data_IF_879835520113
#
_entry.id   IF_879835520113
#
_cell.length_a   1.000
_cell.length_b   1.000
_cell.length_c   1.000
_cell.angle_alpha   90.00
_cell.angle_beta   90.00
_cell.angle_gamma   90.00
#
_symmetry.space_group_name_H-M   'P 1'
#
loop_
_entity.id
_entity.type
_entity.pdbx_description
1 polymer ?
#
# COMPACT_ATOMS: atom_id res chain seq x y z
N UNK A 1 7.68 21.05 5.88
CA UNK A 1 8.00 22.00 4.92
C UNK A 1 8.99 21.89 3.83
N UNK A 2 10.50 21.82 3.67
CA UNK A 2 11.75 21.05 2.88
C UNK A 2 11.01 19.74 1.92
N UNK A 3 10.28 19.13 2.07
CA UNK A 3 9.83 18.21 1.26
C UNK A 3 8.47 18.27 0.13
N UNK A 4 8.13 19.37 0.70
CA UNK A 4 6.83 19.51 -0.06
C UNK A 4 7.42 20.79 -1.33
N UNK A 5 8.32 21.75 -1.04
CA UNK A 5 8.91 22.20 -1.27
C UNK A 5 9.85 21.18 -2.42
N UNK A 6 10.53 20.52 -2.34
CA UNK A 6 11.34 19.88 -2.75
C UNK A 6 10.51 19.18 -4.23
N UNK A 7 9.37 18.58 -3.68
CA UNK A 7 7.93 17.87 -4.99
C UNK A 7 7.48 19.00 -5.62
N UNK A 8 7.33 20.78 -5.26
CA UNK A 8 6.95 21.40 -6.07
C UNK A 8 7.68 21.65 -6.74
N UNK A 9 9.17 21.90 -6.12
CA UNK A 9 10.55 21.94 -7.13
C UNK A 9 10.76 21.23 -8.76
N UNK A 10 10.92 19.93 -8.56
CA UNK A 10 10.69 18.75 -9.26
C UNK A 10 9.56 18.80 -10.37
N UNK A 11 8.37 19.14 -10.05
CA UNK A 11 7.28 19.00 -10.89
C UNK A 11 7.41 20.56 -11.51
N UNK A 12 7.93 21.62 -11.17
CA UNK A 12 8.50 22.80 -12.50
C UNK A 12 9.20 22.83 -12.99
N UNK A 13 10.53 21.55 -12.80
CA UNK A 13 11.70 21.50 -13.24
C UNK A 13 12.17 20.40 -14.30
N UNK A 14 11.04 19.34 -14.39
CA UNK A 14 11.31 18.02 -15.06
C UNK A 14 9.37 18.10 -15.82
N UNK A 15 9.68 17.59 -16.91
CA UNK A 15 8.59 16.98 -17.63
C UNK A 15 7.89 15.56 -17.52
N UNK A 16 6.76 15.38 -16.99
CA UNK A 16 6.03 14.59 -16.90
C UNK A 16 6.76 13.22 -18.27
N UNK A 17 7.26 12.77 -19.13
CA UNK A 17 7.83 12.03 -19.82
C UNK A 17 9.26 12.06 -19.16
N UNK A 18 9.95 12.66 -18.20
CA UNK A 18 10.99 12.77 -17.78
C UNK A 18 11.33 12.10 -16.19
N UNK A 19 9.90 12.56 -15.66
CA UNK A 19 9.88 12.22 -14.12
C UNK A 19 9.11 10.56 -14.14
N UNK A 20 8.57 10.07 -15.58
CA UNK A 20 8.30 8.59 -15.44
C UNK A 20 9.33 7.72 -15.96
N UNK A 21 10.48 8.30 -16.67
CA UNK A 21 11.86 8.06 -16.80
C UNK A 21 12.51 7.35 -15.63
N UNK A 22 12.59 8.80 -15.16
CA UNK A 22 13.50 8.57 -13.89
C UNK A 22 12.81 7.69 -12.92
N UNK A 23 11.33 7.53 -12.47
CA UNK A 23 10.61 6.14 -11.79
C UNK A 23 10.81 4.57 -12.74
N UNK A 24 11.13 4.76 -13.98
CA UNK A 24 11.02 3.77 -14.61
C UNK A 24 13.06 3.33 -14.10
N UNK A 25 13.84 3.77 -13.84
CA UNK A 25 14.96 3.70 -13.80
C UNK A 25 14.96 3.00 -12.39
N UNK A 26 13.96 3.39 -10.88
CA UNK A 26 14.26 3.59 -9.61
C UNK A 26 13.00 2.35 -9.81
N UNK A 27 11.87 2.35 -10.68
CA UNK A 27 11.63 0.86 -10.47
C UNK A 27 11.37 0.01 -11.64
N UNK A 28 12.70 -0.76 -11.74
CA UNK A 28 13.15 -1.25 -12.91
C UNK A 28 11.96 -2.54 -12.90
N UNK A 29 11.25 -3.11 -14.01
CA UNK A 29 10.72 -4.32 -14.07
C UNK A 29 11.30 -5.44 -13.59
N UNK A 30 10.32 -6.06 -12.48
CA UNK A 30 11.13 -7.33 -11.83
C UNK A 30 11.94 -8.13 -12.11
N UNK A 31 13.21 -8.29 -12.40
CA UNK A 31 14.16 -8.66 -12.74
C UNK A 31 14.00 -10.03 -11.92
N UNK A 32 13.54 -11.08 -12.62
CA UNK A 32 13.47 -12.48 -12.13
C UNK A 32 14.94 -12.87 -11.47
N UNK A 33 15.00 -13.22 -10.11
CA UNK A 33 16.28 -13.44 -9.57
C UNK A 33 16.26 -14.93 -9.34
N UNK A 34 17.14 -15.19 -9.41
CA UNK A 34 16.84 -16.68 -8.99
C UNK A 34 17.28 -16.75 -8.17
N UNK A 35 16.11 -17.77 -7.30
CA UNK A 35 16.21 -17.95 -5.35
C UNK A 35 16.93 -17.67 -4.78
N UNK A 36 17.10 -16.84 -3.96
CA UNK A 36 18.04 -17.05 -2.89
C UNK A 36 17.73 -18.53 -2.33
N UNK A 37 18.75 -19.20 -1.48
CA UNK A 37 18.63 -20.64 -0.85
C UNK A 37 17.65 -19.72 0.08
N UNK A 38 16.80 -21.01 0.85
CA UNK A 38 15.74 -20.23 2.15
C UNK A 38 17.01 -20.65 3.11
N UNK A 39 17.49 -19.34 3.72
CA UNK A 39 17.76 -18.98 5.17
C UNK A 39 16.72 -19.55 5.74
N UNK A 40 17.28 -20.64 6.89
CA UNK A 40 16.57 -21.16 7.56
C UNK A 40 15.77 -20.65 8.47
N UNK A 41 14.58 -20.55 8.27
CA UNK A 41 13.03 -19.99 8.64
C UNK A 41 12.58 -21.34 10.20
N UNK A 42 12.32 -20.70 10.83
CA UNK A 42 11.42 -21.68 11.92
C UNK A 42 10.06 -22.13 11.19
N UNK A 43 10.01 -23.17 11.07
CA UNK A 43 8.52 -24.01 10.29
C UNK A 43 7.54 -23.40 11.12
N UNK A 44 7.27 -22.52 10.13
CA UNK A 44 5.19 -21.38 10.89
C UNK A 44 4.47 -23.15 9.94
N UNK A 45 3.63 -23.45 10.57
CA UNK A 45 3.53 -24.45 10.14
C UNK A 45 2.26 -24.19 9.08
N UNK A 46 1.47 -23.17 9.28
CA UNK A 46 0.29 -22.26 8.83
C UNK A 46 0.60 -20.56 7.85
N UNK A 47 1.89 -20.71 8.13
CA UNK A 47 2.16 -19.51 7.41
C UNK A 47 2.94 -19.74 5.95
N UNK A 48 1.84 -20.29 4.76
CA UNK A 48 2.21 -20.12 3.22
C UNK A 48 2.15 -18.77 2.89
N UNK A 49 3.28 -18.03 2.65
CA UNK A 49 2.89 -16.57 1.50
C UNK A 49 3.42 -17.31 0.31
N UNK A 50 2.95 -16.50 -0.92
CA UNK A 50 3.34 -16.56 -1.90
C UNK A 50 4.53 -15.81 -2.23
N UNK A 51 5.31 -16.55 -3.79
CA UNK A 51 6.55 -15.99 -3.83
C UNK A 51 6.63 -14.88 -4.12
N UNK A 52 5.48 -14.12 -4.87
CA UNK A 52 5.38 -12.89 -5.35
C UNK A 52 5.42 -12.05 -4.46
N UNK A 53 5.52 -10.47 -4.77
CA UNK A 53 5.17 -9.07 -3.69
C UNK A 53 4.05 -8.33 -3.89
N UNK A 54 3.75 -8.54 -5.61
CA UNK A 54 2.56 -7.61 -6.10
C UNK A 54 1.11 -8.44 -5.55
N UNK A 55 -0.25 -7.38 -5.18
CA UNK A 55 -1.06 -7.96 -4.96
C UNK A 55 -1.48 -7.94 -6.58
N UNK A 56 -1.88 -9.28 -6.85
CA UNK A 56 -2.43 -9.33 -8.05
C UNK A 56 -4.13 -9.45 -8.09
N UNK A 57 -4.77 -10.19 -9.47
CA UNK A 57 -5.97 -10.18 -9.59
C UNK A 57 -6.54 -11.40 -9.20
N UNK A 58 -5.40 -12.28 -9.65
CA UNK A 58 -5.96 -13.87 -8.56
C UNK A 58 -6.09 -13.58 -7.02
N UNK A 59 -5.41 -12.43 -6.55
CA UNK A 59 -4.96 -12.93 -4.79
C UNK A 59 -6.78 -12.11 -4.40
N UNK A 60 -7.32 -11.68 -4.96
CA UNK A 60 -8.93 -10.60 -5.31
C UNK A 60 -9.97 -11.52 -5.31
N UNK A 61 -11.12 -11.93 -4.81
CA UNK A 61 -12.08 -12.22 -4.97
C UNK A 61 -13.02 -11.42 -5.47
N UNK A 62 -12.76 -11.17 -7.08
CA UNK A 62 -13.25 -9.77 -7.63
C UNK A 62 -14.95 -9.68 -7.71
N UNK A 63 -15.29 -11.30 -7.93
CA UNK A 63 -16.64 -11.18 -7.64
C UNK A 63 -17.54 -10.74 -6.48
N UNK A 64 -17.02 -10.65 -5.09
CA UNK A 64 -17.02 -10.20 -4.04
C UNK A 64 -16.71 -8.36 -3.76
N UNK A 65 -15.92 -8.19 -4.41
CA UNK A 65 -15.20 -6.94 -4.13
C UNK A 65 -16.54 -6.53 -4.91
N UNK A 66 -16.62 -6.23 -6.21
CA UNK A 66 -17.52 -6.00 -6.92
C UNK A 66 -19.27 -6.40 -6.41
N UNK A 67 -19.42 -7.31 -6.00
CA UNK A 67 -20.76 -7.07 -5.59
C UNK A 67 -21.14 -5.82 -4.35
N UNK A 68 -19.86 -5.88 -3.21
CA UNK A 68 -19.82 -4.98 -2.39
C UNK A 68 -19.54 -3.32 -2.88
N UNK A 69 -18.93 -2.97 -3.60
CA UNK A 69 -18.89 -2.23 -4.32
C UNK A 69 -20.30 -1.64 -4.61
N UNK A 70 -20.61 -2.07 -5.90
CA UNK A 70 -22.19 -1.73 -6.39
C UNK A 70 -23.11 -1.73 -5.52
N UNK A 71 -23.27 -2.67 -4.50
CA UNK A 71 -24.10 -2.29 -3.04
C UNK A 71 -23.77 -1.18 -2.76
N UNK A 72 -22.78 -0.68 -2.20
CA UNK A 72 -22.88 0.36 -1.54
C UNK A 72 -22.94 1.66 -2.89
N UNK A 73 -22.60 1.66 -3.62
CA UNK A 73 -22.83 3.16 -4.66
C UNK A 73 -24.60 2.80 -4.93
N UNK A 74 -25.07 1.87 -5.05
CA UNK A 74 -26.79 1.64 -5.87
C UNK A 74 -27.21 2.12 -4.05
N UNK A 75 -26.89 1.86 -2.93
CA UNK A 75 -27.76 2.63 -2.10
C UNK A 75 -27.10 4.10 -1.94
N UNK A 76 -26.40 4.57 -2.00
CA UNK A 76 -26.22 5.82 -2.01
C UNK A 76 -26.16 7.00 -0.61
N UNK A 77 -24.97 5.88 0.77
CA UNK A 77 -24.98 6.17 2.05
C UNK A 77 -25.02 7.56 1.85
N UNK A 78 -26.10 8.40 2.40
CA UNK A 78 -25.10 10.18 2.46
C UNK A 78 -24.37 10.38 4.08
N UNK A 79 -24.39 9.01 4.68
CA UNK A 79 -23.43 8.96 6.34
C UNK A 79 -22.86 8.13 6.46
N UNK A 80 -22.32 8.11 7.55
CA UNK A 80 -21.69 6.60 8.36
C UNK A 80 -22.71 6.01 8.82
N UNK A 81 -23.41 6.35 9.45
CA UNK A 81 -24.89 5.16 9.64
C UNK A 81 -25.66 4.80 8.53
N UNK A 82 -25.44 5.48 7.08
CA UNK A 82 -26.45 4.89 6.47
C UNK A 82 -25.36 4.10 5.69
N UNK A 83 -24.21 3.95 5.77
CA UNK A 83 -23.29 3.26 4.80
C UNK A 83 -23.15 1.68 5.86
N UNK A 84 -23.55 1.94 7.40
CA UNK A 84 -23.49 0.50 8.03
C UNK A 84 -24.75 -0.46 7.64
N UNK A 85 -25.52 0.54 7.25
CA UNK A 85 -27.11 -0.31 6.87
C UNK A 85 -26.72 -1.06 5.61
N UNK A 86 -25.80 -0.89 4.85
CA UNK A 86 -25.63 -1.40 3.61
C UNK A 86 -25.54 -2.79 3.48
N UNK A 87 -26.13 -3.83 2.64
CA UNK A 87 -26.15 -5.13 2.75
C UNK A 87 -24.63 -5.46 1.90
N UNK A 88 -23.97 -6.54 3.58
CA UNK A 88 -22.70 -6.58 2.45
C UNK A 88 -21.59 -5.78 2.85
N UNK A 89 -21.72 -4.77 3.63
CA UNK A 89 -20.79 -3.71 4.56
C UNK A 89 -20.75 -4.31 6.00
N UNK A 90 -19.44 -4.85 5.67
CA UNK A 90 -19.71 -5.84 6.89
C UNK A 90 -18.28 -4.51 7.56
N UNK A 91 -17.88 -5.29 8.77
CA UNK A 91 -16.84 -3.89 9.58
C UNK A 91 -15.17 -4.79 9.25
N UNK A 92 -14.91 -5.59 8.22
CA UNK A 92 -13.79 -5.49 7.41
C UNK A 92 -13.40 -4.57 6.17
N UNK A 93 -15.02 -4.91 5.37
CA UNK A 93 -15.32 -3.16 4.36
C UNK A 93 -14.94 -1.73 4.95
N UNK A 94 -16.00 -1.75 6.32
CA UNK A 94 -15.35 -0.27 6.78
C UNK A 94 -14.08 -0.12 7.33
N UNK A 95 -13.64 -0.84 7.54
CA UNK A 95 -11.87 -1.00 7.77
C UNK A 95 -10.96 -0.38 6.68
N UNK A 96 -11.60 -1.22 5.62
CA UNK A 96 -10.93 -1.10 4.71
C UNK A 96 -11.04 0.65 3.58
N UNK A 97 -12.21 1.11 3.40
CA UNK A 97 -12.97 2.48 3.21
C UNK A 97 -11.94 3.07 4.36
N UNK A 98 -11.81 3.21 5.21
CA UNK A 98 -10.95 3.86 5.98
C UNK A 98 -9.73 4.33 5.82
N UNK A 99 -8.96 2.75 5.62
CA UNK A 99 -7.57 2.84 5.11
C UNK A 99 -7.36 3.79 3.48
N UNK A 100 -8.52 3.57 2.80
CA UNK A 100 -8.63 4.06 1.58
C UNK A 100 -8.31 5.43 2.07
N UNK A 101 -9.66 5.88 2.56
CA UNK A 101 -9.79 7.19 2.86
C UNK A 101 -8.78 8.01 3.43
N UNK A 102 -8.13 7.60 4.33
CA UNK A 102 -6.64 8.02 5.18
C UNK A 102 -5.78 8.29 3.74
N UNK A 103 -5.70 7.41 2.91
CA UNK A 103 -4.79 7.40 1.37
C UNK A 103 -5.34 8.82 0.60
N UNK A 104 -6.49 8.58 0.35
CA UNK A 104 -7.17 9.72 -0.64
C UNK A 104 -7.07 11.08 -0.06
N UNK A 105 -8.03 11.10 0.86
CA UNK A 105 -8.34 12.16 1.73
C UNK A 105 -7.87 12.83 2.98
N UNK A 106 -6.35 12.22 3.27
CA UNK A 106 -5.97 12.18 4.57
C UNK A 106 -6.74 12.49 5.46
N UNK A 107 -7.91 11.36 5.43
CA UNK A 107 -9.11 10.88 7.39
C UNK A 107 -8.17 9.93 7.70
N UNK A 108 -7.80 10.93 9.17
CA UNK A 108 -6.98 10.18 10.02
C UNK A 108 -7.76 8.96 10.49
N UNK A 109 -7.26 7.39 9.82
CA UNK A 109 -7.97 6.41 10.90
C UNK A 109 -7.12 5.74 11.64
N UNK A 110 -5.84 5.65 11.79
CA UNK A 110 -5.30 5.27 12.41
C UNK A 110 -3.68 6.24 12.80
N UNK A 111 -4.24 6.98 13.98
CA UNK A 111 -2.94 7.79 14.26
C UNK A 111 -1.43 7.38 15.15
N UNK A 112 -2.02 6.22 15.82
CA UNK A 112 -0.67 5.53 16.42
C UNK A 112 -0.01 4.35 15.76
N UNK A 113 -0.33 4.17 14.52
CA UNK A 113 0.28 2.60 14.08
C UNK A 113 1.49 3.30 13.35
N UNK A 114 2.59 2.79 13.74
CA UNK A 114 4.12 3.19 13.12
C UNK A 114 4.14 3.14 11.05
N UNK A 115 3.70 1.76 11.08
CA UNK A 115 3.68 0.85 9.97
C UNK A 115 2.86 2.29 9.16
N UNK A 116 2.04 3.29 9.42
CA UNK A 116 1.32 4.16 8.42
C UNK A 116 2.62 4.85 7.71
N UNK A 117 3.68 4.94 7.99
CA UNK A 117 5.73 5.40 7.52
C UNK A 117 6.17 4.40 6.97
N UNK A 118 5.76 3.18 6.93
CA UNK A 118 6.55 1.94 6.08
C UNK A 118 7.19 1.66 5.01
N UNK A 119 6.11 2.53 4.13
CA UNK A 119 5.87 2.52 2.76
C UNK A 119 7.08 3.57 2.50
N UNK A 120 7.74 4.59 3.87
CA UNK A 120 8.86 5.30 3.04
C UNK A 120 10.18 4.73 3.26
N UNK A 121 10.35 3.66 3.90
CA UNK A 121 11.89 2.83 4.58
C UNK A 121 11.81 1.47 3.74
N UNK A 122 11.35 1.12 2.84
CA UNK A 122 11.13 0.31 1.92
C UNK A 122 11.08 -1.45 2.83
N UNK A 123 11.26 -2.40 2.14
CA UNK A 123 10.80 -3.61 2.40
C UNK A 123 12.02 -4.37 3.22
N UNK A 124 11.66 -5.38 4.27
CA UNK A 124 12.72 -6.46 4.44
C UNK A 124 13.24 -7.36 3.38
N UNK A 125 12.13 -7.83 2.55
CA UNK A 125 12.51 -8.55 1.36
C UNK A 125 13.07 -7.36 0.32
N UNK A 126 13.54 -6.45 0.52
CA UNK A 126 14.18 -5.25 -0.24
C UNK A 126 13.28 -5.09 -1.60
N UNK A 127 11.75 -5.01 -1.23
CA UNK A 127 10.45 -4.85 -2.14
C UNK A 127 9.92 -3.63 -1.46
N UNK A 128 9.69 -2.20 -2.28
CA UNK A 128 10.12 -1.70 -3.59
C UNK A 128 11.77 -1.17 -3.65
N UNK A 129 12.10 -1.18 -2.40
CA UNK A 129 13.70 -1.19 -2.28
C UNK A 129 14.15 -1.49 -0.83
N UNK A 130 15.43 -1.69 -0.61
CA UNK A 130 15.86 -2.68 1.21
C UNK A 130 15.58 -1.41 1.84
N UNK A 131 15.59 -1.65 2.96
CA UNK A 131 15.41 -1.13 4.57
C UNK A 131 16.34 -0.43 4.40
N UNK A 132 16.76 1.05 4.03
CA UNK A 132 17.75 1.77 4.22
C UNK A 132 17.57 1.98 5.94
N UNK A 133 18.74 0.92 6.70
CA UNK A 133 18.75 0.51 7.99
C UNK A 133 19.29 1.89 8.97
N UNK A 134 20.53 2.71 8.15
CA UNK A 134 20.96 3.88 8.49
C UNK A 134 20.04 5.21 9.40
N UNK A 135 19.21 5.51 8.23
CA UNK A 135 17.70 5.79 8.50
C UNK A 135 17.24 5.70 9.43
N UNK A 136 16.83 4.38 9.18
CA UNK A 136 15.64 3.91 9.75
C UNK A 136 15.74 3.75 11.48
N UNK A 137 17.05 3.74 11.64
CA UNK A 137 17.41 3.38 13.11
C UNK A 137 17.76 4.72 13.39
N UNK A 138 18.32 5.49 12.61
CA UNK A 138 17.41 7.43 13.47
C UNK A 138 16.35 7.28 13.60
N UNK A 139 15.48 7.21 12.80
CA UNK A 139 13.97 7.73 12.73
C UNK A 139 12.74 6.63 13.67
N UNK A 140 13.12 6.24 14.52
CA UNK A 140 12.43 5.14 15.32
C UNK A 140 13.04 5.21 17.12
N UNK A 141 14.14 5.92 17.13
CA UNK A 141 14.87 6.38 18.41
C UNK A 141 13.89 7.62 18.98
#
# INVERSE_FOLDING_TARGET
EKARGGQIQLLKTMSPEKILTELAVLEPPEIVRPEPEPAAQPMLPNLVMPVHHDVRESDIVMRRLHGNISAAIESGPKDFPELLLVPGVGPRTVRALAMVSEVVHGAPYRFSDPARFSLAHGGKDRHPFPVPLKVYDETIS
#
